data_IF_735923430570
#
_entry.id   IF_735923430570
#
_cell.length_a   1.000
_cell.length_b   1.000
_cell.length_c   1.000
_cell.angle_alpha   90.00
_cell.angle_beta   90.00
_cell.angle_gamma   90.00
#
_symmetry.space_group_name_H-M   'P 1'
#
loop_
_entity.id
_entity.type
_entity.pdbx_description
1 polymer ?
#
# COMPACT_ATOMS: atom_id res chain seq x y z
N UNK A 1 11.06 5.65 31.11
CA UNK A 1 9.32 6.02 30.45
C UNK A 1 9.75 5.51 28.54
N UNK A 2 8.85 5.16 28.29
CA UNK A 2 9.56 4.56 26.66
C UNK A 2 8.86 6.14 25.91
N UNK A 3 9.81 6.73 24.98
CA UNK A 3 9.18 7.85 23.84
C UNK A 3 8.11 7.56 23.39
N UNK A 4 6.96 8.72 22.92
CA UNK A 4 6.13 7.94 22.42
C UNK A 4 6.33 7.85 21.08
N UNK A 5 5.79 6.54 20.06
CA UNK A 5 5.62 6.05 19.08
C UNK A 5 5.46 7.59 18.18
N UNK A 6 4.70 8.66 18.42
CA UNK A 6 4.17 9.35 16.97
C UNK A 6 4.73 11.06 17.95
N UNK A 7 5.45 11.48 17.53
CA UNK A 7 5.78 12.68 18.07
C UNK A 7 5.05 13.90 17.41
N UNK A 8 4.61 15.11 17.90
CA UNK A 8 4.08 15.67 17.38
C UNK A 8 4.31 17.22 18.13
N UNK A 9 5.02 18.16 17.07
CA UNK A 9 5.79 19.52 17.47
C UNK A 9 4.86 20.55 16.59
N UNK A 10 5.16 21.88 16.98
CA UNK A 10 5.12 22.94 15.76
C UNK A 10 6.66 23.25 15.87
N UNK A 11 6.89 23.79 13.98
CA UNK A 11 7.94 24.42 14.02
C UNK A 11 7.51 25.86 13.17
N UNK A 12 7.45 26.74 13.90
CA UNK A 12 6.97 28.51 13.02
C UNK A 12 5.56 27.94 13.27
N UNK A 13 5.53 27.63 11.81
CA UNK A 13 4.06 27.54 10.75
C UNK A 13 3.67 26.30 10.67
N UNK A 14 4.51 25.66 10.52
CA UNK A 14 4.41 24.08 10.01
C UNK A 14 3.71 23.13 11.50
N UNK A 15 3.12 22.45 11.32
CA UNK A 15 2.92 21.27 12.28
C UNK A 15 3.35 20.26 11.69
N UNK A 16 4.36 19.76 12.92
CA UNK A 16 5.12 18.33 12.28
C UNK A 16 4.87 17.22 12.87
N UNK A 17 4.41 16.41 12.15
CA UNK A 17 4.05 14.71 12.74
C UNK A 17 5.41 13.52 12.44
N UNK A 18 6.35 13.08 13.21
CA UNK A 18 7.01 12.21 13.06
C UNK A 18 6.70 10.51 13.81
N UNK A 19 6.80 10.07 12.99
CA UNK A 19 6.84 8.51 13.28
C UNK A 19 8.06 7.65 14.26
N UNK A 20 7.67 7.70 15.29
CA UNK A 20 8.87 7.64 16.38
C UNK A 20 9.14 5.73 16.58
N UNK A 21 9.02 5.13 15.45
CA UNK A 21 9.48 3.49 16.03
C UNK A 21 10.43 2.89 14.92
N UNK A 22 11.59 3.73 15.23
CA UNK A 22 12.73 3.26 14.07
C UNK A 22 13.10 1.74 14.11
N UNK A 23 12.86 1.04 14.74
CA UNK A 23 13.60 -0.47 15.44
C UNK A 23 12.41 -0.82 14.26
N UNK A 24 11.68 -0.90 13.94
CA UNK A 24 10.16 -1.34 13.19
C UNK A 24 10.57 -0.67 11.57
N UNK A 25 11.09 0.35 11.15
CA UNK A 25 10.54 1.20 10.19
C UNK A 25 9.59 1.84 10.47
N UNK A 26 9.53 2.48 11.42
CA UNK A 26 8.05 3.43 11.45
C UNK A 26 6.87 2.48 11.31
N UNK A 27 6.46 1.24 11.17
CA UNK A 27 5.26 0.39 11.48
C UNK A 27 4.20 1.21 12.00
N UNK A 28 3.07 1.40 11.36
CA UNK A 28 1.98 1.95 12.04
C UNK A 28 1.24 0.72 12.70
N UNK A 29 0.63 1.32 14.24
CA UNK A 29 -0.15 0.64 14.82
C UNK A 29 -1.75 1.50 15.30
N UNK A 30 -2.57 0.85 15.83
CA UNK A 30 -3.65 1.57 15.72
C UNK A 30 -3.43 2.59 16.38
N UNK A 31 -2.92 2.88 18.06
CA UNK A 31 -2.67 4.02 18.56
C UNK A 31 -2.35 4.91 18.14
N UNK A 32 -1.00 4.84 16.95
CA UNK A 32 -0.44 5.96 16.41
C UNK A 32 -1.16 6.47 15.21
N UNK A 33 -2.16 5.87 14.73
CA UNK A 33 -3.18 6.14 13.60
C UNK A 33 -4.04 7.57 14.17
N UNK A 34 -4.40 6.78 15.02
CA UNK A 34 -5.16 7.68 16.69
C UNK A 34 -4.34 8.86 16.95
N UNK A 35 -3.92 8.98 17.24
CA UNK A 35 -3.10 10.23 17.61
C UNK A 35 -2.51 11.10 16.35
N UNK A 36 -2.16 10.54 15.05
CA UNK A 36 -1.94 11.40 13.87
C UNK A 36 -3.33 11.81 13.88
N UNK A 37 -4.37 11.30 13.75
CA UNK A 37 -5.87 11.75 13.31
C UNK A 37 -5.96 12.90 14.77
N UNK A 38 -5.68 13.07 15.38
CA UNK A 38 -5.80 13.70 16.48
C UNK A 38 -5.00 15.50 16.27
N UNK A 39 -4.03 15.07 16.27
CA UNK A 39 -3.05 16.11 15.35
C UNK A 39 -3.30 16.12 14.20
N UNK A 40 -3.38 15.70 13.10
CA UNK A 40 -4.36 16.90 12.01
C UNK A 40 -5.55 17.20 12.16
N UNK A 41 -6.75 16.80 13.37
CA UNK A 41 -7.71 17.70 13.40
C UNK A 41 -6.85 19.07 14.42
N UNK A 42 -6.33 19.33 15.15
CA UNK A 42 -5.70 19.94 15.93
C UNK A 42 -5.25 21.21 15.42
N UNK A 43 -4.06 20.63 14.53
CA UNK A 43 -3.24 21.54 13.45
C UNK A 43 -4.54 22.44 12.12
N UNK A 44 -5.34 21.51 12.01
CA UNK A 44 -6.77 22.00 11.37
C UNK A 44 -7.22 23.08 11.73
N UNK A 45 -7.89 23.02 12.80
CA UNK A 45 -8.40 23.92 13.69
C UNK A 45 -7.45 25.11 14.08
N UNK A 46 -5.93 25.18 14.10
CA UNK A 46 -5.52 25.85 14.13
C UNK A 46 -5.00 26.62 13.19
N UNK A 47 -5.61 28.39 13.35
CA UNK A 47 -5.10 29.21 12.24
C UNK A 47 -3.61 29.74 12.21
N UNK A 48 -2.70 29.85 13.25
CA UNK A 48 -1.44 29.60 13.01
C UNK A 48 -0.97 28.79 12.26
N UNK A 49 -1.07 27.56 12.23
CA UNK A 49 -0.46 26.39 11.36
C UNK A 49 -1.03 26.84 9.94
N UNK A 50 0.16 26.94 9.13
CA UNK A 50 -0.22 26.42 7.38
C UNK A 50 -0.02 25.88 6.82
N UNK A 51 0.65 24.66 7.34
CA UNK A 51 0.48 23.24 6.39
C UNK A 51 1.27 22.79 7.80
N UNK A 52 1.28 21.09 7.44
CA UNK A 52 1.71 20.03 8.04
C UNK A 52 2.66 19.26 7.14
N UNK A 53 3.99 18.42 8.01
CA UNK A 53 4.58 17.72 7.45
C UNK A 53 4.57 16.37 8.54
N UNK A 54 4.38 15.70 7.37
CA UNK A 54 4.44 13.98 8.45
C UNK A 54 6.29 13.57 7.71
N UNK A 55 7.04 12.77 8.87
CA UNK A 55 8.58 12.04 8.54
C UNK A 55 8.83 11.20 9.48
N UNK A 56 9.14 10.24 8.94
CA UNK A 56 9.41 9.08 10.03
C UNK A 56 11.38 9.22 10.79
N UNK A 57 11.26 8.61 11.66
CA UNK A 57 12.59 8.95 12.47
C UNK A 57 13.59 7.94 11.82
N UNK A 58 14.64 8.04 12.11
CA UNK A 58 16.15 7.29 12.13
C UNK A 58 16.09 7.38 10.27
N UNK A 59 17.08 6.77 9.86
CA UNK A 59 17.43 7.06 8.53
C UNK A 59 16.70 5.65 7.35
N UNK A 60 15.97 4.77 7.53
CA UNK A 60 15.63 3.38 7.41
C UNK A 60 14.24 3.68 6.13
N UNK A 61 13.59 4.73 6.45
CA UNK A 61 12.42 5.51 5.44
C UNK A 61 11.51 5.93 6.56
N UNK A 62 10.22 6.67 5.99
CA UNK A 62 9.14 6.99 6.00
C UNK A 62 8.43 6.10 7.26
N UNK A 63 7.87 4.92 6.87
CA UNK A 63 7.40 3.84 7.21
C UNK A 63 7.17 2.41 6.33
N UNK A 64 7.32 1.55 7.09
CA UNK A 64 7.60 -0.10 6.14
C UNK A 64 5.75 -0.64 6.33
N UNK A 65 4.72 0.03 6.54
CA UNK A 65 3.45 -0.13 6.66
C UNK A 65 2.74 -0.38 7.76
N UNK A 66 1.37 -0.89 7.97
CA UNK A 66 1.16 -1.08 9.53
C UNK A 66 1.28 -2.11 9.71
N UNK A 67 1.30 -2.78 11.38
CA UNK A 67 2.03 -3.43 12.06
C UNK A 67 1.28 -4.66 11.60
N UNK A 68 1.48 -5.36 10.96
CA UNK A 68 0.35 -6.58 10.08
C UNK A 68 0.67 -7.93 11.51
N UNK A 69 1.81 -8.06 12.53
CA UNK A 69 1.56 -8.66 13.44
C UNK A 69 0.70 -8.29 14.14
N UNK A 70 0.10 -7.09 15.11
CA UNK A 70 -0.52 -6.49 15.65
C UNK A 70 -1.76 -7.01 15.38
N UNK A 71 -1.66 -6.92 13.72
CA UNK A 71 -3.11 -6.99 12.99
C UNK A 71 -3.94 -8.38 13.44
N UNK A 72 -2.57 -9.13 12.91
CA UNK A 72 -2.51 -11.03 12.60
C UNK A 72 -3.25 -11.11 14.05
N UNK A 73 -2.74 -10.69 15.30
CA UNK A 73 -2.56 -11.12 16.47
C UNK A 73 -4.47 -10.73 17.03
N UNK A 74 -4.75 -9.56 16.45
CA UNK A 74 -6.48 -9.32 16.64
C UNK A 74 -7.50 -10.30 15.76
N UNK A 75 -6.63 -10.49 14.94
CA UNK A 75 -7.40 -11.23 13.80
C UNK A 75 -7.93 -12.60 14.25
N UNK A 76 -6.66 -13.43 15.54
CA UNK A 76 -6.84 -14.57 15.85
C UNK A 76 -7.11 -14.90 17.29
N UNK A 77 -7.08 -13.09 18.16
CA UNK A 77 -7.76 -13.22 19.88
C UNK A 77 -9.05 -13.16 19.09
N UNK A 78 -9.70 -11.70 18.57
CA UNK A 78 -11.24 -11.44 18.56
C UNK A 78 -11.81 -11.85 17.62
N UNK A 79 -11.24 -11.96 16.01
CA UNK A 79 -11.53 -12.25 15.13
C UNK A 79 -12.04 -10.83 14.27
N UNK A 80 -12.20 -9.51 14.99
CA UNK A 80 -12.35 -8.46 14.83
C UNK A 80 -11.37 -7.57 13.86
N UNK A 81 -11.16 -6.99 13.23
CA UNK A 81 -10.14 -6.17 12.52
C UNK A 81 -10.61 -5.10 12.01
N UNK A 82 -11.75 -5.33 12.01
CA UNK A 82 -12.72 -3.72 11.52
C UNK A 82 -12.17 -2.07 11.77
N UNK A 83 -12.20 -2.11 13.29
CA UNK A 83 -11.79 -1.07 13.99
C UNK A 83 -10.40 -0.34 13.64
N UNK A 84 -9.36 -1.46 13.01
CA UNK A 84 -8.11 -1.02 12.40
C UNK A 84 -8.49 -0.66 10.65
N UNK A 85 -8.52 -1.46 10.18
CA UNK A 85 -9.14 -0.35 8.66
C UNK A 85 -9.67 1.00 8.77
N UNK A 86 -11.28 0.82 9.92
CA UNK A 86 -11.57 1.70 9.54
C UNK A 86 -10.94 3.04 9.98
N UNK A 87 -10.18 2.70 11.03
CA UNK A 87 -9.47 4.27 11.73
C UNK A 87 -8.26 4.34 10.99
N UNK A 88 -7.61 3.36 9.77
CA UNK A 88 -6.59 3.72 9.18
C UNK A 88 -6.78 4.07 7.70
N UNK A 89 -8.02 4.19 7.00
CA UNK A 89 -8.76 4.34 5.87
C UNK A 89 -9.44 5.71 5.63
N UNK A 90 -10.14 5.94 6.99
CA UNK A 90 -10.24 7.12 7.31
C UNK A 90 -9.73 7.80 7.80
N UNK A 91 -8.49 7.86 8.46
CA UNK A 91 -7.02 8.84 8.39
C UNK A 91 -6.69 8.75 6.99
N UNK A 92 -6.09 8.03 5.98
CA UNK A 92 -6.12 8.20 4.87
C UNK A 92 -6.98 9.57 3.99
N UNK A 93 -8.20 9.17 3.79
CA UNK A 93 -9.28 10.06 3.63
C UNK A 93 -9.26 11.41 3.87
N UNK A 94 -8.88 11.52 5.68
CA UNK A 94 -8.90 12.94 5.97
C UNK A 94 -7.53 13.34 5.44
N UNK A 95 -6.42 13.00 5.14
CA UNK A 95 -5.31 13.23 4.36
C UNK A 95 -5.27 13.55 3.28
N UNK A 96 -6.34 12.75 2.28
CA UNK A 96 -6.70 13.30 0.61
C UNK A 96 -7.69 14.70 0.36
N UNK A 97 -8.12 15.11 1.92
CA UNK A 97 -8.75 15.73 1.95
C UNK A 97 -8.68 17.10 2.66
N UNK A 98 -7.40 17.18 3.16
CA UNK A 98 -6.71 17.92 4.35
C UNK A 98 -6.39 19.17 3.84
N UNK A 99 -7.33 20.15 4.75
CA UNK A 99 -7.43 21.46 4.10
C UNK A 99 -6.31 22.63 4.06
N UNK A 100 -4.90 22.07 4.57
CA UNK A 100 -3.80 22.69 4.75
C UNK A 100 -2.90 22.13 3.58
N UNK A 101 -1.59 22.14 3.64
CA UNK A 101 -0.88 21.93 2.84
C UNK A 101 -0.11 20.38 3.73
N UNK A 102 -0.20 19.42 2.56
CA UNK A 102 0.22 18.36 3.32
C UNK A 102 1.38 17.73 2.85
N UNK A 103 2.39 17.69 3.47
CA UNK A 103 3.63 17.46 2.85
C UNK A 103 4.21 16.29 3.40
N UNK A 104 4.52 15.18 3.04
CA UNK A 104 4.91 13.63 3.30
C UNK A 104 6.47 13.72 2.98
N UNK A 105 7.45 13.30 3.70
CA UNK A 105 8.58 12.93 3.19
C UNK A 105 8.86 11.77 3.54
N UNK A 106 8.75 10.85 1.98
CA UNK A 106 8.91 9.85 1.85
C UNK A 106 10.42 9.08 1.43
N UNK A 107 11.63 9.60 2.11
CA UNK A 107 12.74 8.95 2.58
C UNK A 107 12.54 7.36 2.31
N UNK A 108 13.81 6.74 2.37
CA UNK A 108 13.85 5.42 2.01
C UNK A 108 12.65 4.03 1.72
N UNK A 109 12.85 3.41 2.96
CA UNK A 109 11.37 2.65 2.78
C UNK A 109 10.44 3.49 3.07
N UNK A 110 9.15 3.57 2.09
CA UNK A 110 7.69 3.55 1.96
C UNK A 110 6.95 2.97 1.20
N UNK A 111 6.26 1.85 1.84
CA UNK A 111 5.61 0.36 1.75
C UNK A 111 3.53 0.54 2.20
N UNK A 112 2.67 0.05 1.92
CA UNK A 112 1.87 -0.61 2.50
C UNK A 112 1.50 0.78 3.34
N UNK A 113 0.68 0.51 4.70
CA UNK A 113 0.00 2.38 5.27
C UNK A 113 0.85 3.47 5.15
N UNK A 114 2.22 2.94 5.15
CA UNK A 114 3.44 3.84 4.81
C UNK A 114 2.62 4.91 3.51
N UNK A 115 2.45 4.65 2.50
CA UNK A 115 1.89 4.88 0.91
C UNK A 115 0.62 5.65 1.62
N UNK A 116 -0.60 4.78 2.24
CA UNK A 116 -1.91 5.55 2.80
C UNK A 116 -1.15 6.87 3.92
N UNK A 117 -0.24 7.23 4.35
CA UNK A 117 0.24 8.25 5.10
C UNK A 117 0.86 9.64 4.09
N UNK A 118 0.99 8.66 2.65
CA UNK A 118 1.64 9.85 1.99
C UNK A 118 1.45 10.13 0.75
N UNK A 119 0.94 8.75 -0.22
CA UNK A 119 0.66 9.39 -1.35
C UNK A 119 -0.85 10.25 -2.15
N UNK A 120 -1.35 10.33 -0.70
CA UNK A 120 -2.65 11.12 -0.97
C UNK A 120 -2.62 12.81 -0.80
N UNK A 121 -1.47 12.54 0.22
CA UNK A 121 -0.76 14.11 0.42
C UNK A 121 -0.32 15.24 -0.71
N UNK A 122 -0.69 16.55 -0.49
CA UNK A 122 -0.72 17.51 -1.49
C UNK A 122 1.05 17.80 -1.98
N UNK A 123 1.97 17.33 -0.89
CA UNK A 123 3.09 17.45 -1.53
C UNK A 123 4.01 16.00 -1.09
N UNK A 124 4.70 14.94 -1.98
CA UNK A 124 5.04 14.08 -1.78
C UNK A 124 6.68 14.05 -2.59
N UNK A 125 7.40 14.10 -1.06
CA UNK A 125 9.30 14.52 -1.62
C UNK A 125 9.61 13.08 -1.14
N UNK A 126 10.38 12.73 -2.17
CA UNK A 126 11.49 11.97 -2.62
C UNK A 126 12.96 11.81 -2.23
N UNK A 127 13.84 11.11 -2.26
CA UNK A 127 15.33 11.02 -2.68
C UNK A 127 15.75 9.96 -3.35
N UNK A 128 17.22 9.76 -3.44
CA UNK A 128 17.81 8.58 -3.93
C UNK A 128 17.52 7.40 -3.37
N UNK A 129 17.35 7.64 -1.69
CA UNK A 129 16.98 6.27 -1.21
C UNK A 129 15.86 5.53 -0.74
N UNK A 130 14.95 7.04 -1.60
CA UNK A 130 13.37 6.33 -1.83
C UNK A 130 12.98 4.90 -2.23
N UNK A 131 12.04 4.17 -1.42
CA UNK A 131 11.62 2.62 -2.26
C UNK A 131 10.11 2.51 -1.85
N UNK A 132 9.22 2.73 -3.07
CA UNK A 132 8.05 2.67 -2.53
C UNK A 132 7.45 1.52 -3.01
N UNK A 133 6.70 0.77 -2.87
CA UNK A 133 6.00 -0.36 -2.82
C UNK A 133 4.81 -0.99 -2.13
N UNK A 134 3.77 -1.59 -2.40
CA UNK A 134 2.74 -2.11 -2.18
C UNK A 134 2.88 -3.72 -1.98
N UNK A 135 3.51 -4.11 -0.79
CA UNK A 135 3.99 -5.54 -0.98
C UNK A 135 2.53 -6.48 -0.47
N UNK A 136 1.51 -6.14 -0.59
CA UNK A 136 0.73 -6.82 0.55
C UNK A 136 -0.07 -8.35 -0.28
N UNK A 137 0.51 -8.99 -1.19
CA UNK A 137 -0.17 -9.85 -1.74
C UNK A 137 1.25 -10.83 -1.68
N UNK A 138 1.91 -10.31 -0.93
CA UNK A 138 2.86 -11.59 -0.52
C UNK A 138 2.42 -12.07 1.16
N UNK A 139 1.67 -10.92 1.71
CA UNK A 139 1.11 -11.73 2.93
C UNK A 139 -0.58 -12.29 3.01
N UNK A 140 -1.08 -12.35 1.96
CA UNK A 140 -2.04 -12.44 1.67
C UNK A 140 -3.69 -11.26 1.95
N UNK A 141 -3.01 -10.06 1.57
CA UNK A 141 -3.74 -8.97 0.94
C UNK A 141 -3.68 -8.72 -0.20
N UNK A 142 -4.19 -7.47 -0.50
CA UNK A 142 -4.27 -6.59 -1.53
C UNK A 142 -3.82 -5.40 -1.68
N UNK A 143 -3.07 -4.56 -2.35
CA UNK A 143 -2.98 -3.21 -2.44
C UNK A 143 -4.07 -2.07 -1.94
N UNK A 144 -4.08 -2.50 -0.68
CA UNK A 144 -5.19 -0.98 -0.16
C UNK A 144 -4.59 0.46 0.30
N UNK A 145 -5.71 0.84 1.35
CA UNK A 145 -5.37 2.17 1.74
C UNK A 145 -5.58 3.56 0.27
N UNK A 146 -6.41 2.65 -0.43
CA UNK A 146 -6.76 3.71 -1.59
C UNK A 146 -5.67 3.52 -2.62
N UNK A 147 -4.55 3.03 -2.59
CA UNK A 147 -3.51 2.58 -3.64
C UNK A 147 -4.12 1.78 -4.89
N UNK A 148 -4.93 1.08 -5.03
CA UNK A 148 -5.84 0.61 -6.37
C UNK A 148 -6.46 2.06 -7.10
N UNK A 149 -6.59 3.22 -6.33
CA UNK A 149 -7.57 4.00 -7.10
C UNK A 149 -6.51 4.94 -8.21
N UNK A 150 -5.16 4.90 -6.99
CA UNK A 150 -3.93 5.59 -7.91
C UNK A 150 -3.09 4.91 -9.40
N UNK A 151 -3.17 3.59 -8.45
CA UNK A 151 -2.71 2.37 -9.38
C UNK A 151 -3.47 1.92 -10.56
N UNK A 152 -5.06 2.02 -10.68
CA UNK A 152 -5.85 2.13 -12.04
C UNK A 152 -6.05 3.52 -12.71
N UNK A 153 -5.01 4.31 -12.85
CA UNK A 153 -4.59 5.64 -13.14
C UNK A 153 -3.70 6.06 -13.72
N UNK A 154 -2.58 4.91 -13.07
CA UNK A 154 -0.83 5.01 -14.16
C UNK A 154 -1.31 4.79 -15.42
N UNK A 155 -0.45 5.23 -16.50
CA UNK A 155 -0.06 4.70 -17.60
C UNK A 155 -0.09 3.62 -17.91
N UNK A 156 -0.12 2.51 -18.89
CA UNK A 156 0.25 1.37 -20.03
C UNK A 156 0.52 0.29 -18.89
N UNK A 157 -0.26 0.20 -17.74
CA UNK A 157 -0.88 -0.93 -16.88
C UNK A 157 0.35 -1.03 -15.85
N UNK A 158 1.05 0.18 -15.42
CA UNK A 158 2.05 0.17 -14.79
C UNK A 158 1.85 -0.41 -13.44
N UNK A 159 1.06 0.55 -12.84
CA UNK A 159 -0.06 0.39 -11.64
C UNK A 159 -0.52 -0.75 -11.65
N UNK A 160 -0.91 -2.00 -12.56
CA UNK A 160 -1.22 -3.21 -12.26
C UNK A 160 0.09 -3.79 -12.08
N UNK A 161 1.44 -3.99 -13.07
CA UNK A 161 2.30 -4.51 -12.51
C UNK A 161 2.95 -4.10 -11.21
N UNK A 162 3.00 -2.95 -10.52
CA UNK A 162 3.31 -2.79 -8.81
C UNK A 162 2.28 -3.30 -7.90
N UNK A 163 0.87 -3.28 -8.81
CA UNK A 163 0.08 -4.18 -7.47
C UNK A 163 0.12 -5.69 -7.65
N UNK A 164 0.37 -6.37 -8.47
CA UNK A 164 0.39 -8.01 -8.62
C UNK A 164 1.86 -8.69 -8.35
N UNK A 165 3.01 -7.39 -8.89
CA UNK A 165 4.54 -7.98 -8.46
C UNK A 165 4.63 -7.68 -7.01
N UNK A 166 4.11 -6.44 -6.36
CA UNK A 166 4.51 -5.89 -5.36
C UNK A 166 6.08 -5.20 -5.54
N UNK A 167 6.84 -4.69 -6.56
CA UNK A 167 7.67 -4.15 -6.92
C UNK A 167 7.56 -3.07 -6.37
N UNK A 168 8.91 -2.57 -5.78
CA UNK A 168 9.38 -1.21 -5.41
C UNK A 168 10.37 -0.24 -6.60
N UNK A 169 10.11 1.05 -6.54
CA UNK A 169 10.07 2.10 -7.42
C UNK A 169 10.93 2.89 -6.30
N UNK A 170 11.77 3.53 -7.35
CA UNK A 170 12.96 4.63 -6.67
C UNK A 170 11.96 5.77 -6.89
N UNK A 171 12.53 6.95 -6.93
CA UNK A 171 12.71 8.39 -6.72
C UNK A 171 11.87 8.96 -8.27
N UNK A 172 13.02 8.42 -9.03
CA UNK A 172 12.29 8.84 -10.23
C UNK A 172 11.12 8.67 -10.77
N UNK A 173 10.69 6.92 -11.22
CA UNK A 173 9.90 6.13 -11.03
C UNK A 173 8.40 6.87 -10.41
N UNK A 174 8.76 6.61 -9.00
CA UNK A 174 7.86 6.96 -8.40
C UNK A 174 7.12 8.57 -8.84
N UNK A 175 7.95 9.69 -9.09
CA UNK A 175 7.66 10.90 -9.60
C UNK A 175 6.85 10.61 -11.64
N UNK A 176 7.54 9.92 -11.91
CA UNK A 176 7.15 9.71 -13.35
C UNK A 176 5.57 8.94 -13.58
N UNK A 177 5.28 8.15 -12.47
CA UNK A 177 3.99 7.34 -12.06
C UNK A 177 2.82 8.10 -11.59
N UNK A 178 3.40 9.41 -10.75
CA UNK A 178 2.53 10.19 -10.07
C UNK A 178 2.47 9.68 -8.63
N UNK A 179 3.34 8.90 -7.97
CA UNK A 179 3.36 8.58 -6.23
C UNK A 179 4.17 9.63 -5.85
N UNK A 180 4.81 10.64 -6.51
CA UNK A 180 5.72 11.64 -5.95
C UNK A 180 5.60 13.05 -6.64
N UNK A 181 6.39 13.99 -6.19
CA UNK A 181 5.87 15.34 -6.61
C UNK A 181 7.59 15.92 -6.47
N UNK A 182 8.64 15.90 -6.29
CA UNK A 182 9.86 16.27 -5.62
C UNK A 182 10.85 15.36 -5.47
N UNK A 183 12.00 15.28 -6.04
CA UNK A 183 12.94 14.27 -5.73
C UNK A 183 14.75 15.83 -5.10
N UNK A 184 14.37 15.52 -3.81
CA UNK A 184 15.60 16.06 -2.97
C UNK A 184 16.71 15.70 -3.29
N UNK A 185 17.73 16.42 -3.67
CA UNK A 185 19.26 15.84 -4.25
C UNK A 185 19.04 15.55 -6.07
N UNK A 186 20.34 14.49 -6.28
CA UNK A 186 20.17 13.81 -6.95
C UNK A 186 19.47 12.99 -7.18
N UNK A 187 18.48 12.72 -8.05
CA UNK A 187 17.28 11.46 -8.69
C UNK A 187 18.09 10.31 -8.88
N UNK A 188 17.72 9.01 -8.44
CA UNK A 188 18.45 7.89 -9.07
C UNK A 188 18.29 7.83 -11.00
N UNK A 189 18.77 6.66 -11.71
CA UNK A 189 17.79 6.38 -12.86
C UNK A 189 16.98 5.98 -12.65
N UNK A 190 16.25 6.33 -13.91
CA UNK A 190 14.74 5.20 -13.70
C UNK A 190 15.17 3.61 -14.29
N UNK A 191 13.95 2.82 -13.72
CA UNK A 191 14.37 1.84 -13.67
C UNK A 191 14.14 0.95 -14.68
N UNK A 192 15.07 0.62 -15.73
CA UNK A 192 14.17 0.01 -17.16
C UNK A 192 13.18 -1.04 -17.01
N UNK A 193 13.00 -1.91 -16.07
CA UNK A 193 11.85 -2.65 -16.17
C UNK A 193 10.44 -1.81 -16.32
N UNK A 194 10.26 -0.81 -15.46
CA UNK A 194 9.60 0.12 -15.92
C UNK A 194 9.06 0.98 -17.28
N UNK A 195 10.40 0.96 -17.71
CA UNK A 195 10.37 1.56 -19.33
C UNK A 195 9.90 0.39 -20.70
N UNK A 196 9.70 -1.01 -19.67
CA UNK A 196 9.49 -2.02 -21.18
C UNK A 196 7.83 -2.35 -21.51
N UNK A 197 8.11 -2.13 -22.84
CA UNK A 197 6.64 -2.16 -23.65
C UNK A 197 6.09 -3.79 -23.01
N UNK A 198 6.43 -4.47 -22.60
CA UNK A 198 6.02 -5.72 -22.18
C UNK A 198 5.15 -5.66 -21.39
N UNK A 199 4.80 -5.07 -20.17
CA UNK A 199 4.33 -4.49 -19.57
C UNK A 199 2.43 -4.09 -20.09
N UNK A 200 2.56 -3.32 -20.70
CA UNK A 200 1.15 -2.93 -21.87
C UNK A 200 0.93 -4.19 -22.19
N UNK A 201 1.55 -4.49 -23.07
CA UNK A 201 1.30 -5.88 -23.59
C UNK A 201 0.52 -6.93 -22.80
N UNK A 202 1.51 -7.46 -21.73
CA UNK A 202 0.84 -8.43 -20.75
C UNK A 202 -0.35 -8.26 -19.60
N UNK A 203 -0.25 -7.55 -19.27
CA UNK A 203 -1.32 -6.92 -17.93
C UNK A 203 -2.60 -6.39 -18.66
N UNK A 204 -2.37 -6.28 -19.94
CA UNK A 204 -4.42 -5.85 -20.48
C UNK A 204 -5.24 -6.96 -20.10
N UNK A 205 -5.26 -7.57 -19.40
CA UNK A 205 -6.91 -8.66 -19.06
C UNK A 205 -7.03 -8.57 -18.39
N UNK A 206 -8.22 -8.97 -17.86
CA UNK A 206 -8.98 -8.67 -16.96
C UNK A 206 -9.28 -10.07 -16.06
N UNK A 207 -8.44 -11.27 -16.51
CA UNK A 207 -8.06 -12.63 -16.28
C UNK A 207 -6.52 -12.79 -15.51
N UNK A 208 -6.40 -12.84 -14.71
CA UNK A 208 -5.22 -12.82 -14.35
C UNK A 208 -4.12 -14.14 -14.87
N UNK A 209 -4.86 -14.96 -15.08
CA UNK A 209 -4.07 -16.42 -15.28
C UNK A 209 -3.76 -15.98 -16.80
N UNK A 210 -4.51 -15.50 -17.84
CA UNK A 210 -4.24 -15.09 -19.10
C UNK A 210 -2.96 -13.56 -18.90
N UNK A 211 -2.96 -13.02 -17.94
CA UNK A 211 -1.58 -12.30 -17.69
C UNK A 211 -0.35 -13.05 -17.58
N UNK A 212 -0.60 -14.02 -16.53
CA UNK A 212 0.40 -14.80 -15.90
C UNK A 212 0.93 -15.21 -17.15
N UNK A 213 0.17 -15.91 -17.81
CA UNK A 213 0.31 -16.70 -19.37
C UNK A 213 0.84 -15.92 -20.53
N UNK A 214 0.93 -14.47 -20.42
CA UNK A 214 1.72 -13.26 -21.66
C UNK A 214 2.72 -13.46 -20.88
N UNK A 215 2.64 -13.45 -19.80
CA UNK A 215 4.55 -13.12 -19.15
C UNK A 215 5.18 -13.66 -19.51
N UNK A 216 4.82 -15.36 -19.19
CA UNK A 216 5.60 -16.45 -18.63
C UNK A 216 6.17 -16.74 -20.40
N UNK A 217 6.03 -16.47 -21.33
CA UNK A 217 5.55 -16.34 -22.58
C UNK A 217 6.23 -15.25 -23.83
N UNK A 218 6.62 -14.37 -22.85
CA UNK A 218 7.05 -13.10 -23.52
C UNK A 218 8.65 -13.09 -23.72
N UNK A 219 8.96 -12.79 -24.70
CA UNK A 219 10.50 -13.23 -25.01
C UNK A 219 11.36 -12.26 -24.20
N UNK A 220 11.12 -10.95 -23.76
CA UNK A 220 11.72 -9.95 -22.63
C UNK A 220 12.04 -10.31 -21.29
N UNK A 221 13.41 -11.46 -20.78
CA UNK A 221 13.26 -11.75 -19.60
C UNK A 221 12.72 -11.04 -17.85
N UNK A 222 12.63 -9.92 -18.28
CA UNK A 222 12.14 -8.63 -17.69
C UNK A 222 10.50 -9.24 -17.23
N UNK A 223 9.42 -9.79 -18.27
CA UNK A 223 7.97 -10.59 -18.29
C UNK A 223 8.24 -11.73 -17.46
N UNK A 224 9.04 -12.57 -17.90
CA UNK A 224 9.36 -13.80 -17.22
C UNK A 224 9.51 -13.67 -15.73
N UNK A 225 10.36 -12.84 -15.51
CA UNK A 225 10.90 -12.88 -13.83
C UNK A 225 9.39 -11.99 -13.13
N UNK A 226 8.59 -11.07 -14.17
CA UNK A 226 7.42 -10.88 -13.26
C UNK A 226 6.59 -12.09 -13.14
N UNK A 227 6.35 -12.99 -13.76
CA UNK A 227 5.29 -14.28 -13.52
C UNK A 227 6.05 -14.78 -12.63
N UNK A 228 7.42 -15.10 -12.41
CA UNK A 228 8.00 -15.82 -11.73
C UNK A 228 7.61 -14.99 -10.14
N UNK A 229 7.36 -14.11 -10.15
CA UNK A 229 7.19 -12.73 -8.99
C UNK A 229 5.56 -13.33 -8.31
N UNK A 230 4.71 -13.12 -9.58
CA UNK A 230 3.49 -13.19 -9.37
C UNK A 230 3.28 -14.45 -8.59
N UNK A 231 3.70 -15.69 -9.30
CA UNK A 231 3.47 -16.56 -8.86
C UNK A 231 4.01 -17.46 -7.24
N UNK A 232 4.63 -16.55 -6.79
CA UNK A 232 5.16 -16.40 -5.27
C UNK A 232 4.33 -16.05 -4.32
N UNK A 233 3.09 -14.92 -5.14
CA UNK A 233 2.29 -14.73 -4.44
C UNK A 233 1.24 -15.26 -3.93
N UNK A 234 0.10 -14.75 -3.18
CA UNK A 234 -1.09 -15.97 -2.84
C UNK A 234 -1.94 -15.49 -3.95
N UNK A 235 -2.31 -16.53 -4.49
CA UNK A 235 -3.25 -16.41 -6.07
C UNK A 235 -4.27 -16.23 -5.44
N UNK A 236 -4.80 -15.87 -5.14
CA UNK A 236 -6.22 -15.35 -4.32
C UNK A 236 -6.15 -14.05 -4.02
N UNK A 237 -5.15 -13.12 -3.28
CA UNK A 237 -4.76 -11.91 -3.21
C UNK A 237 -4.77 -11.21 -4.54
N UNK A 238 -3.50 -12.05 -5.62
CA UNK A 238 -3.92 -11.83 -6.97
C UNK A 238 -4.94 -11.28 -7.69
N UNK A 239 -6.07 -12.51 -7.66
CA UNK A 239 -6.96 -12.59 -8.82
C UNK A 239 -8.21 -11.52 -7.54
N UNK A 240 -8.02 -11.04 -6.81
CA UNK A 240 -9.07 -9.52 -5.52
C UNK A 240 -8.08 -8.49 -6.28
N UNK A 241 -6.67 -8.99 -6.20
CA UNK A 241 -5.84 -7.11 -6.71
C UNK A 241 -6.47 -6.65 -8.34
N UNK A 242 -6.25 -7.44 -8.90
CA UNK A 242 -6.80 -7.18 -10.05
C UNK A 242 -8.26 -7.34 -10.42
N UNK A 243 -9.24 -7.38 -10.08
CA UNK A 243 -10.30 -7.08 -9.58
C UNK A 243 -10.74 -5.86 -8.78
N UNK A 244 -10.10 -5.62 -7.82
CA UNK A 244 -10.40 -4.40 -7.51
C UNK A 244 -9.90 -3.20 -8.19
N UNK A 245 -8.40 -3.44 -8.95
CA UNK A 245 -8.26 -2.22 -9.87
C UNK A 245 -9.10 -1.90 -11.20
N UNK A 246 -10.19 -3.01 -11.28
CA UNK A 246 -10.15 -3.23 -12.74
C UNK A 246 -11.90 -2.24 -12.14
N UNK A 247 -12.16 -2.44 -10.29
CA UNK A 247 -13.31 -1.75 -10.43
C UNK A 247 -12.84 0.05 -10.07
N UNK A 248 -11.51 -0.24 -9.02
CA UNK A 248 -11.39 0.77 -8.81
C UNK A 248 -11.20 2.06 -9.89
N UNK A 249 -10.92 1.80 -11.22
CA UNK A 249 -10.90 2.50 -12.33
C UNK A 249 -12.00 3.38 -12.60
N UNK A 250 -13.38 2.66 -12.21
CA UNK A 250 -14.26 3.34 -12.47
C UNK A 250 -15.12 4.42 -11.34
N UNK A 251 -14.62 4.19 -10.43
CA UNK A 251 -14.68 5.06 -9.30
C UNK A 251 -14.42 6.75 -9.39
N UNK A 252 -15.52 7.57 -9.43
CA UNK A 252 -15.00 9.16 -9.99
C UNK A 252 -14.39 9.37 -8.73
N UNK A 253 -14.48 9.65 -7.66
CA UNK A 253 -13.41 9.70 -6.21
C UNK A 253 -12.72 8.41 -5.55
N UNK A 254 -11.86 9.08 -4.82
CA UNK A 254 -11.17 8.02 -3.85
C UNK A 254 -12.27 7.66 -2.63
N UNK A 255 -12.87 8.51 -2.39
CA UNK A 255 -14.15 8.05 -1.24
C UNK A 255 -15.41 7.68 -1.80
N UNK A 256 -15.72 7.44 -2.87
CA UNK A 256 -16.47 6.34 -3.32
C UNK A 256 -16.02 5.11 -3.09
N UNK A 257 -14.67 4.43 -3.41
CA UNK A 257 -14.28 3.13 -2.78
C UNK A 257 -13.97 2.84 -1.50
N UNK A 258 -14.87 3.55 -0.31
CA UNK A 258 -14.18 3.18 0.65
C UNK A 258 -14.71 1.95 1.30
N UNK A 259 -16.12 1.56 0.90
CA UNK A 259 -17.20 0.48 1.20
C UNK A 259 -16.51 -0.71 0.42
N UNK A 260 -15.64 -0.68 -0.67
CA UNK A 260 -14.74 -1.62 -1.28
C UNK A 260 -14.18 -1.93 -0.38
N UNK A 261 -12.87 -0.85 -0.38
CA UNK A 261 -11.60 -1.04 0.20
C UNK A 261 -11.56 -1.62 1.38
N UNK A 262 -12.85 -1.29 1.83
CA UNK A 262 -12.73 -1.59 3.92
C UNK A 262 -13.54 -3.45 3.81
N UNK A 263 -14.59 -3.53 2.92
CA UNK A 263 -15.24 -4.92 2.90
C UNK A 263 -13.90 -6.22 2.25
N UNK A 264 -12.91 -5.07 1.86
CA UNK A 264 -11.96 -6.43 1.01
C UNK A 264 -10.67 -6.76 2.07
N UNK A 265 -10.18 -5.60 2.86
CA UNK A 265 -9.69 -5.28 4.31
C UNK A 265 -9.83 -6.60 4.93
N UNK A 266 -11.02 -6.44 5.36
CA UNK A 266 -11.68 -6.94 6.56
C UNK A 266 -11.99 -8.62 6.23
N UNK A 267 -12.46 -9.14 4.95
CA UNK A 267 -12.10 -10.40 5.02
C UNK A 267 -11.18 -10.90 4.24
N UNK A 268 -10.04 -10.30 3.98
CA UNK A 268 -8.56 -10.71 3.29
C UNK A 268 -8.15 -11.25 4.95
N UNK A 269 -7.90 -9.95 5.56
CA UNK A 269 -7.61 -10.13 6.78
C UNK A 269 -7.85 -10.85 8.00
N UNK A 270 -9.86 -10.92 7.98
CA UNK A 270 -9.85 -12.30 8.69
C UNK A 270 -9.35 -13.75 7.76
N UNK A 271 -8.94 -13.68 6.57
CA UNK A 271 -8.55 -14.82 6.19
C UNK A 271 -7.72 -16.00 6.24
N UNK A 272 -7.32 -17.19 5.87
CA UNK A 272 -6.12 -17.89 6.25
C UNK A 272 -4.77 -17.65 5.36
N UNK A 273 -5.40 -16.99 3.90
CA UNK A 273 -4.05 -16.30 3.10
C UNK A 273 -3.28 -15.31 4.08
N UNK A 274 -3.93 -14.08 4.54
CA UNK A 274 -3.20 -13.57 5.87
C UNK A 274 -2.48 -14.15 6.65
N UNK A 275 -2.90 -15.16 7.50
CA UNK A 275 -2.56 -15.68 9.01
C UNK A 275 -1.27 -16.50 8.26
N UNK A 276 -1.70 -17.35 7.26
CA UNK A 276 0.26 -17.86 6.22
C UNK A 276 0.78 -17.06 5.58
N UNK A 277 0.42 -15.60 5.57
CA UNK A 277 1.06 -14.93 4.32
C UNK A 277 2.10 -14.56 5.82
N UNK A 278 1.35 -13.97 6.82
CA UNK A 278 2.13 -13.15 8.15
C UNK A 278 2.97 -14.13 8.30
N UNK A 279 2.86 -15.16 8.44
CA UNK A 279 3.71 -16.28 9.42
C UNK A 279 4.66 -16.39 8.76
N UNK A 280 4.53 -16.52 7.54
CA UNK A 280 6.04 -16.89 6.06
C UNK A 280 6.56 -16.08 6.39
N UNK A 281 6.56 -15.24 6.02
CA UNK A 281 7.10 -13.58 6.09
C UNK A 281 7.57 -13.28 7.59
N UNK A 282 7.20 -12.97 8.52
CA UNK A 282 7.54 -12.24 9.84
C UNK A 282 7.66 -13.35 10.72
N UNK A 283 6.76 -14.31 11.19
CA UNK A 283 7.21 -15.04 12.60
C UNK A 283 8.30 -16.35 12.13
N UNK A 284 8.03 -17.10 11.20
CA UNK A 284 8.32 -18.17 10.96
C UNK A 284 9.72 -17.54 9.92
N UNK A 285 9.62 -16.62 9.43
CA UNK A 285 10.31 -16.13 8.23
C UNK A 285 11.31 -17.09 7.38
N UNK A 286 10.39 -18.35 7.06
CA UNK A 286 11.12 -19.39 6.16
C UNK A 286 10.13 -19.30 4.74
N UNK A 287 9.50 -18.16 4.57
CA UNK A 287 8.98 -17.46 3.11
C UNK A 287 8.55 -18.50 2.33
N UNK A 288 8.17 -19.55 3.13
CA UNK A 288 7.28 -20.90 1.97
C UNK A 288 5.79 -21.18 2.55
N UNK A 289 5.15 -19.46 1.93
CA UNK A 289 3.66 -19.98 2.46
C UNK A 289 3.03 -21.21 2.06
N UNK A 290 1.84 -21.50 2.51
CA UNK A 290 0.92 -22.51 2.48
C UNK A 290 -0.32 -22.12 1.81
N UNK A 291 -0.47 -21.29 0.31
CA UNK A 291 -1.63 -20.97 -0.32
C UNK A 291 -2.71 -22.12 -0.42
N UNK A 292 -3.81 -21.75 -0.30
CA UNK A 292 -4.94 -22.35 -0.71
C UNK A 292 -5.13 -22.82 -1.63
N UNK A 293 -4.98 -21.96 -3.04
CA UNK A 293 -4.87 -22.42 -4.36
C UNK A 293 -3.41 -22.37 -4.45
N UNK A 294 -2.94 -23.27 -5.37
CA UNK A 294 -1.01 -23.60 -6.13
C UNK A 294 -1.00 -22.52 -7.10
N UNK A 295 -2.20 -21.84 -7.96
CA UNK A 295 -1.70 -21.70 -8.95
C UNK A 295 -3.06 -20.70 -9.48
N UNK A 296 -2.68 -18.95 -9.86
CA UNK A 296 -4.07 -18.53 -9.87
C UNK A 296 -5.01 -18.78 -10.80
N UNK A 297 -4.46 -19.51 -11.83
CA UNK A 297 -6.08 -19.97 -12.48
C UNK A 297 -6.86 -21.52 -11.83
N UNK A 298 -6.35 -21.60 -10.80
CA UNK A 298 -7.42 -22.37 -9.73
C UNK A 298 -8.62 -21.91 -8.92
N UNK A 299 -8.11 -20.21 -8.62
CA UNK A 299 -9.14 -19.59 -8.12
C UNK A 299 -10.43 -19.76 -8.91
N UNK A 300 -11.52 -19.93 -8.35
CA UNK A 300 -13.09 -19.92 -9.19
C UNK A 300 -13.05 -18.37 -8.96
N UNK A 301 -13.43 -17.74 -10.14
CA UNK A 301 -14.47 -15.95 -10.19
C UNK A 301 -15.44 -15.79 -8.94
N UNK A 302 -16.24 -17.08 -9.01
CA UNK A 302 -17.15 -16.64 -7.59
C UNK A 302 -16.67 -16.15 -6.74
N UNK A 303 -15.56 -17.13 -6.58
CA UNK A 303 -14.76 -16.63 -4.54
C UNK A 303 -14.13 -15.42 -4.85
N UNK A 304 -13.72 -14.69 -5.85
CA UNK A 304 -12.68 -13.54 -6.13
C UNK A 304 -14.37 -12.67 -5.80
N UNK A 305 -15.32 -12.84 -6.11
CA UNK A 305 -16.67 -12.10 -6.34
C UNK A 305 -17.13 -11.82 -4.69
N UNK A 306 -17.07 -13.07 -3.96
CA UNK A 306 -17.54 -13.19 -2.92
C UNK A 306 -16.78 -11.89 -1.89
N UNK A 307 -15.40 -11.38 -2.04
CA UNK A 307 -14.84 -11.10 -1.14
C UNK A 307 -15.27 -9.43 -1.27
N UNK A 308 -16.55 -8.58 -2.81
CA UNK A 308 -16.77 -7.55 -3.06
C UNK A 308 -17.96 -7.11 -2.60
N UNK A 309 -18.50 -8.56 -2.19
CA UNK A 309 -20.08 -8.38 -1.37
C UNK A 309 -20.30 -7.59 -0.34
N UNK A 310 -20.96 -6.48 -0.45
CA UNK A 310 -21.49 -5.84 1.05
C UNK A 310 -20.70 -6.16 2.41
N UNK A 311 -20.26 -5.13 3.70
CA UNK A 311 -20.15 -5.91 4.87
C UNK A 311 -21.52 -6.11 5.33
N UNK A 312 -22.13 -7.08 5.57
CA UNK A 312 -23.00 -7.41 7.01
C UNK A 312 -22.95 -6.28 7.75
N UNK A 313 -24.35 -5.31 8.00
CA UNK A 313 -24.39 -4.45 9.13
C UNK A 313 -24.59 -4.87 10.92
#
# INVERSE_FOLDING_TARGET
MNEPEVTVEVAATVGRITLNRPRAINAVNLAMMKRISDALAEFAADDRIEGVEIAGAGERGLCAGADVRELRTRAMESGDVSEFFVTEYRLNLMIAAYPKPYRAIMTGITMGGGLGLSAHGAQRVVDATSRLAMPETQIGLFPDVFLTYLFARMPGEIGTHLALTGASINATDAIAVGLADECVGSAPAPDPVLQGAWIAQCYGSDDPAEIVGRLSEHSDPAARAAAEEINRRSPLSIAVSLEALRRAARFATIEAQYDQELALAVRLASGAEFAEGVRAQLVDRDRTPRWSHDHVSQVPRDEVLSYFEPLSA
#
